data_IF_464087791307
#
_entry.id   IF_464087791307
#
_cell.length_a   1.000
_cell.length_b   1.000
_cell.length_c   1.000
_cell.angle_alpha   90.00
_cell.angle_beta   90.00
_cell.angle_gamma   90.00
#
_symmetry.space_group_name_H-M   'P 1'
#
loop_
_entity.id
_entity.type
_entity.pdbx_description
1 polymer ?
#
# COMPACT_ATOMS: atom_id res chain seq x y z
N UNK A 1 9.52 -8.05 19.91
CA UNK A 1 9.29 -6.80 19.36
C UNK A 1 8.36 -6.62 18.47
N UNK A 2 7.61 -5.49 18.21
CA UNK A 2 7.06 -5.33 16.49
C UNK A 2 7.64 -4.90 15.62
N UNK A 3 7.51 -5.44 14.35
CA UNK A 3 7.97 -4.92 12.88
C UNK A 3 7.38 -3.80 12.20
N UNK A 4 7.58 -3.08 11.51
CA UNK A 4 7.33 -2.16 11.10
C UNK A 4 7.29 -2.53 9.48
N UNK A 5 6.27 -2.93 9.00
CA UNK A 5 6.60 -2.84 7.06
C UNK A 5 6.19 -1.78 6.29
N UNK A 6 6.69 -1.31 5.80
CA UNK A 6 6.34 0.03 4.82
C UNK A 6 6.40 -0.63 3.52
N UNK A 7 5.32 -0.50 2.74
CA UNK A 7 5.19 -1.23 1.47
C UNK A 7 4.84 -0.27 0.39
N UNK A 8 5.39 -0.35 -0.78
CA UNK A 8 5.52 1.06 -1.92
C UNK A 8 4.39 0.58 -3.01
N UNK A 9 4.13 1.83 -3.62
CA UNK A 9 2.98 1.23 -4.85
C UNK A 9 3.33 0.93 -6.05
N UNK A 10 2.63 1.10 -6.81
CA UNK A 10 3.01 0.81 -7.94
C UNK A 10 3.68 1.70 -8.71
N UNK A 11 5.13 1.45 -9.75
CA UNK A 11 5.81 2.55 -9.94
C UNK A 11 6.74 3.12 -9.02
N UNK A 12 6.78 2.69 -8.04
CA UNK A 12 7.90 3.04 -7.08
C UNK A 12 8.78 1.37 -6.96
N UNK A 13 9.84 1.80 -5.63
CA UNK A 13 10.38 0.71 -4.88
C UNK A 13 10.46 0.64 -3.75
N UNK A 14 11.57 0.40 -2.83
CA UNK A 14 11.35 0.41 -1.27
C UNK A 14 12.25 1.50 -0.64
N UNK A 15 12.88 2.60 -1.95
CA UNK A 15 13.82 3.92 -1.70
C UNK A 15 12.43 4.97 -1.59
N UNK A 16 11.81 4.62 -2.20
CA UNK A 16 10.47 5.70 -1.79
C UNK A 16 10.18 6.11 -0.27
N UNK A 17 10.32 5.42 0.23
CA UNK A 17 10.01 5.37 1.78
C UNK A 17 11.16 5.89 2.91
N UNK A 18 12.16 6.25 2.30
CA UNK A 18 13.46 6.90 3.12
C UNK A 18 13.73 7.85 3.36
N UNK A 19 12.78 9.22 2.27
CA UNK A 19 12.94 10.22 3.58
C UNK A 19 11.54 10.18 4.61
N UNK A 20 10.71 9.30 4.26
CA UNK A 20 9.36 9.60 5.44
C UNK A 20 10.20 8.78 6.61
N UNK A 21 10.71 7.42 6.65
CA UNK A 21 11.84 6.83 7.57
C UNK A 21 12.32 7.51 8.22
N UNK A 22 13.94 8.26 7.77
CA UNK A 22 14.48 9.20 8.33
C UNK A 22 13.55 10.34 8.97
N UNK A 23 12.79 10.73 9.18
CA UNK A 23 11.69 11.53 9.92
C UNK A 23 10.77 10.83 11.17
N UNK A 24 10.88 9.51 11.03
CA UNK A 24 10.38 8.79 12.01
C UNK A 24 11.45 8.58 13.29
N UNK A 25 11.01 8.85 14.60
CA UNK A 25 11.56 8.58 15.46
C UNK A 25 11.42 7.38 16.09
N UNK A 26 12.04 6.22 17.06
CA UNK A 26 12.51 5.17 17.21
C UNK A 26 12.79 3.99 17.02
N UNK A 27 13.31 3.14 17.44
CA UNK A 27 14.52 2.21 17.34
C UNK A 27 13.83 0.75 16.93
N UNK A 28 12.30 0.94 16.77
CA UNK A 28 11.88 -0.73 16.64
C UNK A 28 12.26 -1.15 14.71
N UNK A 29 12.52 -2.25 14.36
CA UNK A 29 12.92 -2.85 13.37
C UNK A 29 11.99 -2.75 12.31
N UNK A 30 12.88 -2.18 11.37
CA UNK A 30 11.86 -1.62 10.29
C UNK A 30 11.86 -3.00 8.41
N UNK A 31 11.11 -2.88 8.07
CA UNK A 31 11.14 -3.69 6.66
C UNK A 31 10.14 -3.09 5.50
N UNK A 32 11.08 -2.83 4.40
CA UNK A 32 10.74 -2.29 3.16
C UNK A 32 11.05 -3.43 2.24
N UNK A 33 10.36 -4.01 2.04
CA UNK A 33 10.03 -5.47 0.76
C UNK A 33 10.31 -4.81 -0.71
N UNK A 34 11.27 -5.13 -1.69
CA UNK A 34 11.10 -5.07 -2.90
C UNK A 34 10.26 -5.98 -3.33
N UNK A 35 8.53 -5.21 -3.62
CA UNK A 35 7.82 -6.04 -4.10
C UNK A 35 8.01 -7.08 -5.26
N UNK A 36 8.38 -6.10 -5.97
CA UNK A 36 8.20 -6.72 -7.74
C UNK A 36 9.75 -7.75 -7.45
N UNK A 37 10.82 -8.20 -6.68
CA UNK A 37 11.59 -9.00 -6.33
C UNK A 37 11.16 -10.07 -5.82
N UNK A 38 9.66 -10.32 -4.87
CA UNK A 38 9.25 -11.02 -4.14
C UNK A 38 9.04 -12.72 -4.81
N UNK A 39 7.86 -12.35 -6.33
CA UNK A 39 7.54 -13.36 -6.84
C UNK A 39 8.45 -14.70 -7.46
N UNK A 40 10.15 -14.16 -7.39
CA UNK A 40 10.99 -14.68 -7.76
C UNK A 40 10.86 -15.74 -9.26
N UNK A 41 10.18 -15.00 -10.37
CA UNK A 41 10.64 -15.61 -11.76
C UNK A 41 9.46 -15.95 -11.41
N UNK A 42 8.34 -15.86 -10.94
CA UNK A 42 7.02 -16.13 -11.21
C UNK A 42 6.14 -14.99 -12.11
N UNK A 43 5.04 -15.79 -12.66
CA UNK A 43 4.53 -14.27 -13.37
C UNK A 43 4.16 -13.66 -12.59
N UNK A 44 4.26 -12.14 -12.63
CA UNK A 44 3.94 -11.23 -12.14
C UNK A 44 2.16 -10.35 -11.99
N UNK A 45 1.37 -11.75 -11.56
CA UNK A 45 -0.31 -11.35 -11.04
C UNK A 45 -0.44 -11.02 -9.71
N UNK A 46 -1.39 -10.23 -9.60
CA UNK A 46 -2.05 -10.12 -8.36
C UNK A 46 -1.78 -10.73 -7.09
N UNK A 47 -2.27 -11.82 -7.48
CA UNK A 47 -2.93 -13.39 -7.16
C UNK A 47 -0.96 -13.73 -6.38
N UNK A 48 -0.34 -13.62 -7.25
CA UNK A 48 1.43 -14.19 -7.23
C UNK A 48 2.17 -13.30 -6.28
N UNK A 49 1.88 -11.91 -6.65
CA UNK A 49 2.47 -10.81 -5.72
C UNK A 49 1.99 -10.68 -4.77
N UNK A 50 0.80 -11.38 -4.34
CA UNK A 50 0.08 -11.28 -2.80
C UNK A 50 0.28 -12.17 -1.93
N UNK A 51 0.32 -13.22 -2.36
CA UNK A 51 1.47 -14.46 -1.96
C UNK A 51 2.51 -14.31 -1.54
N UNK A 52 3.31 -13.72 -2.41
CA UNK A 52 4.83 -13.94 -2.15
C UNK A 52 5.08 -12.53 -1.12
N UNK A 53 4.24 -12.08 -0.64
CA UNK A 53 4.24 -10.24 0.20
C UNK A 53 3.74 -11.02 1.12
N UNK A 54 2.49 -12.44 1.30
CA UNK A 54 1.74 -12.91 2.97
C UNK A 54 3.36 -13.40 3.19
N UNK A 55 4.15 -14.83 2.29
CA UNK A 55 4.65 -15.28 2.96
C UNK A 55 6.04 -14.62 3.34
N UNK A 56 6.18 -13.40 2.71
CA UNK A 56 7.27 -12.54 3.37
C UNK A 56 6.63 -11.85 4.51
N UNK A 57 5.74 -11.47 4.74
CA UNK A 57 5.29 -11.15 6.13
C UNK A 57 4.88 -12.42 6.96
N UNK A 58 4.79 -13.24 6.59
CA UNK A 58 4.38 -14.81 7.83
C UNK A 58 5.71 -14.86 8.36
N UNK A 59 7.16 -14.75 7.80
CA UNK A 59 8.43 -14.89 7.53
C UNK A 59 8.75 -13.39 8.73
N UNK A 60 8.23 -12.90 9.10
CA UNK A 60 8.66 -11.82 10.07
C UNK A 60 8.50 -11.67 11.39
N UNK A 61 9.68 -11.01 12.60
CA UNK A 61 8.99 -11.49 13.82
C UNK A 61 7.91 -10.38 14.66
N UNK A 62 7.39 -11.18 15.21
CA UNK A 62 6.27 -10.29 16.02
C UNK A 62 5.17 -9.74 15.21
N UNK A 63 4.15 -8.98 15.98
CA UNK A 63 3.07 -8.44 15.58
C UNK A 63 3.55 -7.09 14.62
N UNK A 64 3.02 -6.88 13.53
CA UNK A 64 3.14 -6.13 11.99
C UNK A 64 2.42 -4.98 12.24
N UNK A 65 3.28 -3.75 12.00
CA UNK A 65 2.65 -2.41 11.86
C UNK A 65 2.79 -2.11 10.22
N UNK A 66 1.45 -2.28 9.66
CA UNK A 66 1.82 -2.29 8.53
C UNK A 66 0.85 -1.07 7.66
N UNK A 67 1.95 -0.39 6.95
CA UNK A 67 2.07 0.83 6.02
C UNK A 67 2.08 0.82 4.41
N UNK A 68 0.93 0.90 4.02
CA UNK A 68 1.47 0.86 2.87
C UNK A 68 0.66 2.03 1.68
N UNK A 69 1.08 2.24 0.44
CA UNK A 69 0.79 3.21 -0.55
C UNK A 69 0.16 2.54 -1.44
N UNK A 70 -1.40 2.74 -1.91
CA UNK A 70 -1.85 2.58 -3.19
C UNK A 70 -2.05 0.78 -3.62
N UNK A 71 -1.48 0.57 -4.24
CA UNK A 71 -0.99 -1.10 -4.58
C UNK A 71 -0.71 -1.45 -3.00
N UNK A 72 0.47 -0.69 -2.28
CA UNK A 72 1.19 -1.46 -1.12
C UNK A 72 0.20 -1.33 0.02
N UNK A 73 -1.23 -0.20 0.15
CA UNK A 73 -2.07 -0.40 0.91
C UNK A 73 -3.25 -1.19 0.74
N UNK A 74 -2.95 -2.15 -0.90
CA UNK A 74 -4.23 -3.13 -1.13
C UNK A 74 -3.40 -4.33 -0.26
N UNK A 75 -2.46 -4.49 -0.71
CA UNK A 75 -1.61 -5.59 -0.18
C UNK A 75 -2.16 -5.64 1.45
N UNK A 76 -1.31 -4.83 2.01
CA UNK A 76 -1.75 -4.90 3.39
C UNK A 76 -2.59 -4.56 3.85
N UNK A 77 -3.69 -4.25 3.40
CA UNK A 77 -5.27 -4.39 3.75
C UNK A 77 -5.60 -6.12 3.94
N UNK A 78 -5.55 -6.64 2.83
CA UNK A 78 -6.20 -7.89 2.20
C UNK A 78 -4.99 -8.86 3.36
N UNK A 79 -3.53 -8.77 3.77
CA UNK A 79 -3.15 -9.18 4.64
C UNK A 79 -3.71 -9.29 6.31
N UNK A 80 -3.65 -8.18 6.54
CA UNK A 80 -4.18 -7.48 7.79
C UNK A 80 -6.27 -8.37 7.74
N UNK A 81 -6.71 -8.60 7.18
CA UNK A 81 -7.93 -8.95 7.21
C UNK A 81 -7.44 -10.93 7.21
N UNK A 82 -6.28 -11.40 6.32
CA UNK A 82 -6.15 -12.57 6.53
C UNK A 82 -5.91 -12.93 7.45
N UNK A 83 -4.60 -11.93 8.34
CA UNK A 83 -3.78 -12.59 9.46
C UNK A 83 -4.31 -11.45 10.49
N UNK A 84 -5.30 -11.21 11.21
CA UNK A 84 -5.65 -10.62 12.09
C UNK A 84 -4.77 -10.31 13.33
N UNK A 85 -4.53 -11.46 13.60
CA UNK A 85 -3.48 -11.58 15.11
C UNK A 85 -2.16 -11.73 14.68
N UNK A 86 -1.87 -11.06 13.20
CA UNK A 86 -0.28 -10.89 13.11
C UNK A 86 -0.71 -9.32 12.71
N UNK A 87 -1.67 -8.79 12.27
CA UNK A 87 -1.39 -7.47 12.55
C UNK A 87 -2.10 -6.23 13.55
N UNK A 88 -0.94 -5.61 13.89
CA UNK A 88 -1.06 -4.98 15.17
C UNK A 88 -1.97 -3.65 15.04
N UNK A 89 -0.89 -2.57 13.76
CA UNK A 89 -1.97 -1.91 12.80
C UNK A 89 -1.87 -1.62 11.69
N UNK A 90 -2.69 -0.74 10.92
CA UNK A 90 -2.68 -0.62 9.59
C UNK A 90 -3.15 0.19 8.79
N UNK A 91 -1.82 1.36 8.20
CA UNK A 91 -1.53 2.77 7.89
C UNK A 91 -1.88 2.39 6.05
N UNK A 92 -3.05 3.07 5.19
CA UNK A 92 -3.20 2.57 3.87
C UNK A 92 -3.51 4.07 3.30
N UNK A 93 -2.37 3.95 2.39
CA UNK A 93 -2.30 5.90 1.94
C UNK A 93 -2.57 5.60 0.50
N UNK A 94 -3.54 6.52 0.24
CA UNK A 94 -4.20 6.37 -1.18
C UNK A 94 -4.77 5.56 -1.87
N UNK A 95 -5.56 4.11 -0.77
CA UNK A 95 -5.88 2.91 -0.92
C UNK A 95 -7.00 2.99 -1.74
N UNK A 96 -7.15 1.37 -2.76
CA UNK A 96 -8.70 1.27 -3.24
C UNK A 96 -8.88 -0.15 -2.41
N UNK A 97 -9.88 0.11 -2.16
CA UNK A 97 -10.20 -1.68 -1.91
C UNK A 97 -11.10 -2.06 -2.56
N UNK A 98 -11.80 -1.45 -4.10
CA UNK A 98 -12.31 -1.88 -4.58
C UNK A 98 -12.27 -1.21 -6.02
N UNK A 99 -11.23 -2.34 -7.12
CA UNK A 99 -10.55 -1.75 -8.16
C UNK A 99 -11.98 -0.75 -8.77
N UNK A 100 -11.28 0.39 -9.35
CA UNK A 100 -11.97 1.22 -10.65
C UNK A 100 -11.76 0.41 -12.17
N UNK A 101 -12.38 -0.23 -12.50
CA UNK A 101 -12.20 -1.29 -13.45
C UNK A 101 -12.17 -0.35 -14.58
N UNK A 102 -12.64 0.64 -15.36
CA UNK A 102 -12.68 1.47 -16.27
C UNK A 102 -11.48 2.60 -16.19
N UNK A 103 -11.11 3.04 -15.25
CA UNK A 103 -9.83 3.83 -14.87
C UNK A 103 -8.80 2.94 -15.28
N UNK A 104 -8.96 1.58 -14.39
CA UNK A 104 -7.36 0.53 -14.85
C UNK A 104 -7.24 0.25 -16.42
N UNK A 105 -8.70 0.28 -16.96
CA UNK A 105 -8.86 -0.19 -17.94
C UNK A 105 -8.08 0.87 -19.23
N UNK A 106 -8.58 1.91 -18.87
CA UNK A 106 -7.97 3.19 -19.84
C UNK A 106 -6.34 3.25 -19.25
N UNK A 107 -5.95 3.48 -18.16
CA UNK A 107 -4.59 3.22 -17.78
C UNK A 107 -3.23 2.40 -18.53
N UNK A 108 -4.53 0.64 -18.48
CA UNK A 108 -3.28 -0.29 -19.09
C UNK A 108 -3.26 0.15 -20.88
N UNK A 109 -4.70 0.72 -21.38
CA UNK A 109 -4.95 0.95 -22.98
C UNK A 109 -3.00 2.33 -22.71
N UNK A 110 -3.29 2.97 -22.35
CA UNK A 110 -2.44 4.30 -22.07
C UNK A 110 -1.20 3.52 -22.08
N UNK A 111 -1.09 2.30 -21.09
CA UNK A 111 0.63 1.82 -21.21
C UNK A 111 0.88 1.06 -22.39
N UNK A 112 -0.14 0.51 -23.06
CA UNK A 112 0.21 -0.06 -24.33
C UNK A 112 0.71 0.57 -25.43
N UNK A 113 0.42 1.90 -25.11
CA UNK A 113 1.13 2.89 -26.20
C UNK A 113 2.23 3.67 -25.76
N UNK A 114 2.71 3.50 -24.83
CA UNK A 114 4.05 3.93 -24.28
C UNK A 114 5.16 3.12 -25.08
N UNK A 115 6.22 3.62 -25.39
CA UNK A 115 7.01 2.59 -25.06
C UNK A 115 8.30 2.12 -24.15
N UNK A 116 8.48 0.95 -24.36
CA UNK A 116 9.27 0.36 -23.30
C UNK A 116 10.08 0.83 -22.20
N UNK A 117 10.80 1.76 -22.82
CA UNK A 117 11.71 2.58 -21.94
C UNK A 117 11.42 3.35 -21.18
N UNK A 118 9.97 3.85 -21.05
CA UNK A 118 9.10 4.52 -20.70
C UNK A 118 8.67 4.03 -18.97
N UNK A 119 9.07 2.55 -18.55
CA UNK A 119 8.54 1.21 -18.30
C UNK A 119 10.22 1.26 -16.51
N UNK A 120 11.14 1.61 -17.64
CA UNK A 120 12.68 1.12 -17.06
C UNK A 120 13.21 2.02 -15.40
N UNK A 121 12.74 2.50 -15.13
CA UNK A 121 12.56 3.57 -14.18
C UNK A 121 11.96 2.86 -13.25
N UNK A 122 10.78 2.33 -13.65
CA UNK A 122 9.94 1.74 -12.31
C UNK A 122 10.59 -0.04 -12.06
N UNK A 123 11.26 -0.53 -12.44
CA UNK A 123 11.89 -1.51 -12.49
C UNK A 123 11.48 -3.06 -12.84
N UNK A 124 10.36 -2.88 -13.72
CA UNK A 124 9.28 -3.32 -14.24
C UNK A 124 9.17 -3.65 -15.85
N UNK A 125 9.11 -4.71 -16.44
CA UNK A 125 9.28 -4.97 -17.99
C UNK A 125 7.39 -4.20 -18.21
N UNK A 126 7.06 -3.51 -18.97
CA UNK A 126 5.78 -3.34 -19.29
C UNK A 126 5.18 -4.50 -19.42
N UNK A 127 5.08 -5.38 -20.01
CA UNK A 127 4.42 -6.72 -19.71
C UNK A 127 3.86 -7.07 -18.93
N UNK A 128 4.65 -7.21 -17.91
CA UNK A 128 4.62 -7.74 -16.05
C UNK A 128 3.61 -6.71 -15.56
N UNK A 129 4.08 -5.13 -15.87
CA UNK A 129 2.96 -3.87 -15.10
C UNK A 129 1.59 -4.10 -15.74
N UNK A 130 1.34 -4.42 -17.10
CA UNK A 130 0.52 -4.76 -17.36
C UNK A 130 -0.38 -5.65 -17.39
N UNK A 131 0.49 -7.34 -16.68
CA UNK A 131 -0.22 -8.31 -16.17
C UNK A 131 -0.98 -8.25 -15.10
N UNK A 132 -0.03 -7.32 -14.63
CA UNK A 132 -0.56 -7.04 -12.81
C UNK A 132 -1.38 -6.31 -12.62
N UNK A 133 -1.27 -5.39 -13.71
CA UNK A 133 -2.38 -4.55 -13.58
C UNK A 133 -4.14 -5.04 -14.10
N UNK A 134 -3.76 -5.73 -15.31
CA UNK A 134 -5.12 -6.49 -15.68
C UNK A 134 -5.31 -7.88 -14.55
N UNK A 135 -4.92 -8.37 -14.08
CA UNK A 135 -5.32 -9.57 -12.53
C UNK A 135 -6.17 -8.86 -12.13
N UNK A 136 -5.47 -7.34 -11.63
CA UNK A 136 -6.39 -6.74 -10.34
C UNK A 136 -8.19 -5.88 -10.81
N UNK A 137 -8.29 -5.90 -12.15
CA UNK A 137 -9.02 -5.53 -12.59
C UNK A 137 -10.82 -6.27 -11.66
N UNK A 138 -10.54 -7.13 -11.26
CA UNK A 138 -11.89 -7.79 -10.89
C UNK A 138 -11.60 -7.68 -9.24
N UNK A 139 -10.29 -7.09 -8.74
CA UNK A 139 -10.11 -7.19 -7.75
C UNK A 139 -11.70 -6.06 -6.30
N UNK A 140 -12.10 -6.82 -5.27
CA UNK A 140 -13.17 -6.56 -4.34
C UNK A 140 -12.44 -7.19 -3.32
N UNK A 141 -12.33 -6.26 -2.26
CA UNK A 141 -11.77 -6.20 -0.87
C UNK A 141 -13.10 -6.06 -0.24
N UNK A 142 -14.00 -5.68 -0.66
CA UNK A 142 -15.46 -5.34 -0.04
C UNK A 142 -15.85 -6.22 1.07
N UNK A 143 -15.30 -7.87 1.00
CA UNK A 143 -15.72 -8.92 1.69
C UNK A 143 -15.36 -9.14 2.76
N UNK A 144 -13.58 -8.73 2.88
CA UNK A 144 -12.85 -8.38 3.40
C UNK A 144 -12.79 -7.63 4.46
N UNK A 145 -13.24 -6.75 4.64
CA UNK A 145 -13.03 -5.13 5.27
C UNK A 145 -13.52 -5.97 7.06
N UNK A 146 -14.58 -6.19 7.04
CA UNK A 146 -15.10 -6.32 8.90
C UNK A 146 -14.06 -7.67 9.35
N UNK A 147 -13.38 -8.21 8.68
CA UNK A 147 -11.93 -8.99 9.30
C UNK A 147 -10.69 -8.56 10.28
N UNK A 148 -10.45 -7.01 8.72
CA UNK A 148 -9.65 -6.07 9.92
C UNK A 148 -9.92 -5.91 11.54
N UNK A 149 -9.03 -6.43 12.46
CA UNK A 149 -9.26 -6.43 13.82
C UNK A 149 -8.35 -5.06 14.65
N UNK A 150 -7.48 -4.95 13.86
CA UNK A 150 -6.50 -3.73 14.35
C UNK A 150 -7.27 -2.64 13.54
N UNK A 151 -6.40 -1.29 14.80
CA UNK A 151 -6.77 0.11 14.09
C UNK A 151 -5.92 0.55 12.96
N UNK A 152 -6.90 1.25 12.59
CA UNK A 152 -6.19 1.40 11.17
C UNK A 152 -6.54 2.78 11.14
N UNK A 153 -5.44 3.62 9.94
CA UNK A 153 -5.16 5.03 9.51
C UNK A 153 -5.19 5.10 8.13
N UNK A 154 -6.50 5.91 7.78
CA UNK A 154 -6.52 5.82 6.09
C UNK A 154 -6.37 6.73 5.81
N UNK A 155 -5.36 7.54 4.70
CA UNK A 155 -4.76 8.16 4.84
C UNK A 155 -5.05 9.29 3.33
N UNK A 156 -5.41 10.16 2.56
CA UNK A 156 -4.89 10.30 1.16
C UNK A 156 -4.72 11.42 0.85
N UNK A 157 -3.73 11.65 0.30
CA UNK A 157 -3.18 13.37 -0.50
C UNK A 157 -4.29 14.52 -0.67
N UNK A 158 -3.70 15.56 0.12
CA UNK A 158 -5.13 16.95 -0.25
C UNK A 158 -5.42 16.93 -1.45
N UNK A 159 -4.39 16.68 -2.67
CA UNK A 159 -4.43 16.88 -4.11
C UNK A 159 -4.74 15.84 -4.93
N UNK A 160 -5.00 14.65 -4.11
CA UNK A 160 -5.35 12.89 -4.79
C UNK A 160 -6.97 13.14 -4.44
N UNK A 161 -7.37 13.58 -5.28
CA UNK A 161 -8.68 13.91 -5.58
C UNK A 161 -9.77 12.54 -5.95
N UNK A 162 -8.95 11.65 -7.02
CA UNK A 162 -9.18 10.30 -7.51
C UNK A 162 -9.64 9.20 -6.65
N UNK A 163 -8.77 9.07 -5.45
CA UNK A 163 -8.62 8.11 -4.18
C UNK A 163 -9.58 8.62 -3.05
N UNK A 164 -9.88 10.14 -2.94
CA UNK A 164 -10.21 10.90 -1.88
C UNK A 164 -11.74 9.66 -1.20
N UNK A 165 -12.70 9.44 -2.52
CA UNK A 165 -13.91 9.23 -2.48
C UNK A 165 -13.75 7.87 -1.72
N UNK A 166 -12.70 6.80 -2.05
CA UNK A 166 -12.01 5.68 -1.78
C UNK A 166 -12.21 5.49 -0.17
N UNK A 167 -11.03 6.21 0.04
CA UNK A 167 -10.60 6.99 1.46
C UNK A 167 -11.93 6.61 2.36
N UNK A 168 -12.65 7.84 2.18
CA UNK A 168 -13.93 8.36 2.70
C UNK A 168 -14.60 7.30 3.28
N UNK A 169 -15.03 5.96 2.09
CA UNK A 169 -16.13 4.76 2.37
C UNK A 169 -14.92 3.64 3.07
N UNK A 170 -13.71 3.99 2.71
CA UNK A 170 -12.46 2.94 3.59
C UNK A 170 -12.72 2.85 4.53
N UNK A 171 -12.35 4.18 5.49
CA UNK A 171 -12.82 4.46 6.66
C UNK A 171 -13.65 4.19 7.43
N UNK A 172 -15.30 4.50 6.94
CA UNK A 172 -16.20 4.06 6.88
C UNK A 172 -17.07 2.58 7.80
N UNK A 173 -15.86 1.72 6.33
CA UNK A 173 -16.11 0.55 6.38
C UNK A 173 -15.29 -0.22 7.67
N UNK A 174 -14.38 0.30 7.80
CA UNK A 174 -13.43 -0.47 8.56
C UNK A 174 -13.59 -0.11 9.72
N UNK A 175 -13.42 -1.17 11.04
CA UNK A 175 -14.21 -0.95 11.89
C UNK A 175 -13.53 -0.43 13.03
N UNK A 176 -12.14 0.07 12.82
CA UNK A 176 -11.26 1.15 13.54
C UNK A 176 -10.78 1.55 13.20
N UNK A 177 -11.36 2.59 12.14
CA UNK A 177 -10.74 3.53 10.78
C UNK A 177 -10.78 4.38 11.87
N UNK A 178 -9.26 5.61 11.49
CA UNK A 178 -9.46 7.08 11.21
C UNK A 178 -9.36 7.48 10.00
N UNK A 179 -9.99 8.73 9.85
CA UNK A 179 -9.36 9.38 8.40
C UNK A 179 -8.57 10.36 8.91
N UNK A 180 -7.40 10.69 7.26
CA UNK A 180 -6.75 11.97 7.70
C UNK A 180 -6.57 12.36 6.49
N UNK A 181 -6.53 13.57 6.23
CA UNK A 181 -5.58 14.36 4.61
C UNK A 181 -4.01 14.51 5.11
N UNK A 182 -3.38 14.24 4.15
CA UNK A 182 -1.82 13.97 3.85
C UNK A 182 -1.78 15.76 3.53
N UNK A 183 -2.13 17.35 4.30
CA UNK A 183 -1.22 18.46 3.25
C UNK A 183 -0.27 18.67 2.30
N UNK A 184 -0.51 19.33 1.33
CA UNK A 184 0.57 19.48 0.03
C UNK A 184 0.65 17.96 -0.71
N UNK A 185 -0.25 17.26 -0.26
CA UNK A 185 0.36 15.52 -1.10
C UNK A 185 -0.44 15.50 -2.42
N UNK A 186 -0.33 15.00 -2.94
CA UNK A 186 -0.93 14.13 -4.57
C UNK A 186 -0.95 12.38 -3.53
N UNK A 187 -0.88 12.13 -4.91
CA UNK A 187 -1.38 10.25 -4.77
C UNK A 187 -0.15 9.56 -3.90
N UNK A 188 1.26 10.20 -4.50
CA UNK A 188 2.58 9.47 -3.79
C UNK A 188 2.87 10.18 -2.39
N UNK A 189 2.17 10.18 -1.13
CA UNK A 189 2.07 11.11 -0.10
C UNK A 189 3.60 10.96 0.68
N UNK A 190 3.82 9.65 0.26
CA UNK A 190 5.47 9.26 0.80
C UNK A 190 6.65 9.73 -0.07
N UNK A 191 6.46 10.58 -1.49
CA UNK A 191 7.48 11.44 -1.75
C UNK A 191 7.09 12.62 -1.89
N UNK A 192 5.57 13.42 -2.22
CA UNK A 192 5.31 14.50 -1.85
C UNK A 192 5.46 15.55 -0.98
N UNK A 193 4.91 14.79 0.15
CA UNK A 193 5.28 15.58 1.98
C UNK A 193 5.53 14.47 2.77
N UNK A 194 6.91 13.39 2.70
CA UNK A 194 7.16 12.86 3.52
C UNK A 194 7.45 13.48 4.82
N UNK A 195 7.56 14.68 5.46
CA UNK A 195 7.49 15.24 6.45
C UNK A 195 6.33 15.24 7.32
N UNK A 196 5.01 15.33 6.40
CA UNK A 196 3.67 15.77 7.21
C UNK A 196 3.49 14.13 6.81
N UNK A 197 3.83 13.36 5.99
CA UNK A 197 3.18 11.89 6.32
C UNK A 197 4.11 11.12 7.57
N UNK A 198 5.48 11.48 8.29
CA UNK A 198 5.96 11.28 9.19
C UNK A 198 5.27 11.75 10.41
N UNK A 199 5.46 13.07 10.52
CA UNK A 199 4.51 13.23 11.31
C UNK A 199 2.96 12.51 11.79
N UNK A 200 2.11 12.46 10.67
CA UNK A 200 0.95 11.85 10.79
C UNK A 200 1.05 9.99 11.65
N UNK A 201 2.20 9.54 10.91
CA UNK A 201 2.29 8.14 11.16
C UNK A 201 3.04 8.22 12.45
N UNK A 202 3.77 9.01 12.89
CA UNK A 202 4.53 9.13 14.33
C UNK A 202 3.53 9.01 15.37
N UNK A 203 2.43 10.09 14.88
CA UNK A 203 1.17 10.34 15.95
C UNK A 203 0.28 9.24 16.19
N UNK A 204 -0.06 8.54 14.92
CA UNK A 204 -0.53 7.06 14.77
C UNK A 204 -0.21 5.93 15.70
N UNK A 205 1.25 5.62 15.74
CA UNK A 205 2.15 4.79 16.39
C UNK A 205 1.74 5.25 17.88
N UNK A 206 1.89 6.73 17.93
CA UNK A 206 1.95 6.70 19.86
C UNK A 206 0.63 6.52 20.30
N UNK A 207 -0.35 6.62 20.13
CA UNK A 207 -1.69 5.95 20.12
C UNK A 207 -1.79 4.66 20.91
N UNK A 208 -1.79 4.88 21.99
CA UNK A 208 -2.33 3.00 22.54
C UNK A 208 -3.21 2.19 22.39
N UNK A 209 -3.13 1.43 21.88
CA UNK A 209 -4.14 0.12 21.45
C UNK A 209 -5.21 0.25 21.88
#
# INVERSE_FOLDING_TARGET
MATYVFIHGLGQDASAWDKTLSLLQGAAPVACPQLFALPKGRELTYETLYAAFADYCDGLPGPLHLCGLSLGAVLALQYAAARPEKAASLALIGAQYKMPRMLLRLQNLVFRCLPARAFGAMGLAKRDLIGLTNSMLTLDLSGVLPAVRCRALVACGEKDKANRKAAEELARRLPRAKLCTVEGAGHEANVDAPGRLAALLQAFYAEKA
#
